data_IF_574691255830
#
_entry.id   IF_574691255830
#
_cell.length_a   1.000
_cell.length_b   1.000
_cell.length_c   1.000
_cell.angle_alpha   90.00
_cell.angle_beta   90.00
_cell.angle_gamma   90.00
#
_symmetry.space_group_name_H-M   'P 1'
#
loop_
_entity.id
_entity.type
_entity.pdbx_description
1 polymer ?
#
# COMPACT_ATOMS: atom_id res chain seq x y z
N UNK A 1 -10.48 30.88 -14.91
CA UNK A 1 -9.79 31.45 -14.84
C UNK A 1 -9.21 31.43 -13.17
N UNK A 2 -8.45 29.89 -12.60
CA UNK A 2 -8.51 30.62 -11.32
C UNK A 2 -6.69 30.07 -11.79
N UNK A 3 -6.01 30.99 -10.56
CA UNK A 3 -4.22 31.27 -11.03
C UNK A 3 -3.90 29.86 -10.50
N UNK A 4 -2.76 29.55 -10.32
CA UNK A 4 -1.72 28.66 -10.68
C UNK A 4 -1.28 29.54 -9.21
N UNK A 5 -1.07 29.25 -7.97
CA UNK A 5 -0.43 29.16 -7.15
C UNK A 5 0.92 28.37 -7.03
N UNK A 6 2.05 29.09 -7.95
CA UNK A 6 3.55 28.44 -7.66
C UNK A 6 3.89 28.63 -6.36
N UNK A 7 4.29 27.80 -5.27
CA UNK A 7 4.75 28.05 -4.26
C UNK A 7 6.08 28.39 -4.68
N UNK A 8 6.12 30.06 -4.05
CA UNK A 8 7.73 30.30 -4.85
C UNK A 8 8.67 29.75 -3.56
N UNK A 9 9.84 29.41 -4.16
CA UNK A 9 10.98 28.70 -3.32
C UNK A 9 12.12 29.81 -3.02
N UNK A 10 11.87 29.91 -1.44
CA UNK A 10 12.50 30.41 -0.82
C UNK A 10 13.64 29.28 -0.20
N UNK A 11 14.44 29.81 -0.37
CA UNK A 11 16.42 29.00 -0.06
C UNK A 11 15.91 27.95 0.14
N UNK A 12 15.43 26.80 0.32
CA UNK A 12 15.16 25.63 1.24
C UNK A 12 15.82 24.34 0.72
N UNK A 13 16.32 23.60 1.30
CA UNK A 13 16.77 22.50 0.43
C UNK A 13 15.40 21.62 0.11
N UNK A 14 14.78 21.17 -0.90
CA UNK A 14 13.42 20.83 -1.20
C UNK A 14 13.80 18.86 -0.55
N UNK A 15 14.69 18.63 -0.55
CA UNK A 15 15.10 17.11 -0.09
C UNK A 15 14.67 17.23 1.48
N UNK A 16 14.98 18.48 2.15
CA UNK A 16 14.74 17.98 3.83
C UNK A 16 13.37 18.41 4.02
N UNK A 17 12.95 19.01 3.42
CA UNK A 17 11.13 19.66 3.21
C UNK A 17 10.42 18.55 2.72
N UNK A 18 10.61 17.95 1.66
CA UNK A 18 9.63 16.20 1.28
C UNK A 18 10.12 15.67 2.28
N UNK A 19 11.19 15.28 2.78
CA UNK A 19 11.68 14.43 3.54
C UNK A 19 10.53 14.47 5.04
N UNK A 20 10.70 15.50 5.57
CA UNK A 20 10.36 16.27 6.71
C UNK A 20 8.58 15.83 6.32
N UNK A 21 7.76 16.25 5.83
CA UNK A 21 6.80 16.30 5.24
C UNK A 21 5.90 14.27 5.14
N UNK A 22 7.09 13.63 4.16
CA UNK A 22 6.97 12.35 4.59
C UNK A 22 7.17 11.42 5.75
N UNK A 23 7.80 12.02 6.57
CA UNK A 23 7.92 11.31 7.79
C UNK A 23 6.79 11.65 8.94
N UNK A 24 6.44 12.67 8.80
CA UNK A 24 5.44 13.62 9.41
C UNK A 24 3.83 12.36 8.91
N UNK A 25 3.52 12.62 7.52
CA UNK A 25 2.87 11.69 7.08
C UNK A 25 2.92 10.20 7.41
N UNK A 26 3.98 9.58 7.38
CA UNK A 26 4.27 8.32 7.67
C UNK A 26 4.24 8.04 9.83
N UNK A 27 3.93 8.77 10.17
CA UNK A 27 4.34 9.09 11.48
C UNK A 27 5.50 8.61 12.21
N UNK A 28 6.42 8.56 10.98
CA UNK A 28 7.85 7.91 11.21
C UNK A 28 9.12 9.06 12.08
N UNK A 29 9.76 8.76 13.45
CA UNK A 29 10.78 9.39 14.04
C UNK A 29 11.51 9.21 13.10
N UNK A 30 13.27 9.70 13.17
CA UNK A 30 14.10 9.48 12.72
C UNK A 30 15.25 7.99 13.14
N UNK A 31 14.80 7.51 14.02
CA UNK A 31 14.86 6.40 14.45
C UNK A 31 14.35 5.38 13.45
N UNK A 32 13.23 5.08 13.54
CA UNK A 32 12.22 4.41 12.54
C UNK A 32 12.93 4.48 11.32
N UNK A 33 12.69 5.48 10.91
CA UNK A 33 13.43 5.70 9.27
C UNK A 33 15.19 5.20 9.25
N UNK A 34 15.67 5.23 10.32
CA UNK A 34 16.60 4.86 10.35
C UNK A 34 16.84 3.25 10.10
N UNK A 35 16.04 2.61 10.62
CA UNK A 35 15.83 1.16 10.91
C UNK A 35 15.00 0.67 9.63
N UNK A 36 14.08 1.32 9.18
CA UNK A 36 13.58 0.94 7.81
C UNK A 36 14.33 0.98 6.51
N UNK A 37 14.71 2.11 6.44
CA UNK A 37 16.33 2.63 5.24
C UNK A 37 17.18 1.89 5.43
N UNK A 38 17.89 1.55 6.75
CA UNK A 38 19.59 0.91 6.76
C UNK A 38 20.31 2.65 6.82
N UNK A 39 19.63 3.78 6.66
CA UNK A 39 20.30 4.97 6.78
C UNK A 39 20.40 5.44 8.37
N UNK A 40 21.92 5.74 9.18
CA UNK A 40 21.89 5.80 9.68
C UNK A 40 21.45 7.17 10.44
N UNK A 41 20.91 7.30 11.71
CA UNK A 41 20.22 8.35 12.21
C UNK A 41 21.06 9.82 12.09
N UNK A 42 22.13 9.31 12.60
CA UNK A 42 23.08 10.92 12.35
C UNK A 42 23.14 11.55 10.82
N UNK A 43 22.97 10.41 9.91
CA UNK A 43 22.79 10.75 8.39
C UNK A 43 21.51 11.44 8.14
N UNK A 44 20.44 11.30 8.56
CA UNK A 44 19.02 11.54 8.27
C UNK A 44 18.66 12.67 8.64
N UNK A 45 18.90 12.94 10.05
CA UNK A 45 19.51 14.07 11.15
C UNK A 45 20.12 15.40 10.21
N UNK A 46 21.15 14.94 9.90
CA UNK A 46 22.16 15.83 8.82
C UNK A 46 21.34 16.73 7.48
N UNK A 47 20.59 15.70 6.45
CA UNK A 47 19.61 15.89 5.65
C UNK A 47 18.30 16.91 5.70
N UNK A 48 17.93 16.62 7.73
CA UNK A 48 16.65 17.41 7.87
C UNK A 48 17.68 18.66 8.15
N UNK A 49 18.67 18.95 8.86
CA UNK A 49 19.30 19.90 9.05
C UNK A 49 19.92 21.10 8.20
N UNK A 50 20.56 20.37 7.20
CA UNK A 50 21.27 20.75 6.08
C UNK A 50 20.20 22.01 5.09
N UNK A 51 20.33 23.28 5.69
CA UNK A 51 19.50 24.20 5.03
C UNK A 51 20.15 24.93 3.73
N UNK A 52 21.41 24.55 3.39
CA UNK A 52 21.83 24.92 2.68
C UNK A 52 21.98 24.01 1.27
N UNK A 53 22.13 24.68 0.09
CA UNK A 53 21.84 23.66 -1.52
C UNK A 53 22.96 22.70 -1.68
N UNK A 54 24.26 22.84 -0.58
CA UNK A 54 25.45 22.72 -1.25
C UNK A 54 25.84 21.53 -1.41
N UNK A 55 25.18 20.12 -0.73
CA UNK A 55 25.54 18.97 -0.75
C UNK A 55 24.35 17.92 -1.02
N UNK A 56 23.66 17.77 -1.86
CA UNK A 56 22.88 16.50 -2.38
C UNK A 56 22.97 15.00 -1.42
N UNK A 57 22.69 14.44 -0.53
CA UNK A 57 23.06 13.14 -0.26
C UNK A 57 23.31 12.24 -1.10
N UNK A 58 24.16 11.07 -0.82
CA UNK A 58 24.56 10.64 -1.78
C UNK A 58 23.56 9.68 -2.70
N UNK A 59 23.86 9.41 -3.80
CA UNK A 59 22.60 8.40 -4.74
C UNK A 59 22.14 7.58 -3.99
N UNK A 60 23.08 6.62 -3.41
CA UNK A 60 22.67 5.07 -2.46
C UNK A 60 21.97 6.52 -1.76
N UNK A 61 22.25 6.77 -0.57
CA UNK A 61 21.79 7.15 0.79
C UNK A 61 20.06 7.60 -0.03
N UNK A 62 19.85 8.47 -1.18
CA UNK A 62 19.11 8.85 -1.60
C UNK A 62 17.59 7.51 -1.97
N UNK A 63 18.33 6.80 -2.37
CA UNK A 63 17.46 5.47 -3.01
C UNK A 63 17.07 4.41 -1.71
N UNK A 64 17.89 4.19 -0.59
CA UNK A 64 17.29 3.79 0.43
C UNK A 64 16.33 4.52 1.68
N UNK A 65 16.38 5.79 1.84
CA UNK A 65 15.53 6.61 2.18
C UNK A 65 13.98 6.61 1.11
N UNK A 66 14.09 7.08 -0.12
CA UNK A 66 12.92 6.99 -0.90
C UNK A 66 12.63 5.10 -0.75
N UNK A 67 12.99 4.61 -0.93
CA UNK A 67 12.76 3.12 -0.83
C UNK A 67 11.45 2.73 0.28
N UNK A 68 12.51 3.21 1.63
CA UNK A 68 11.63 3.27 2.54
C UNK A 68 10.31 3.90 2.77
N UNK A 69 10.73 5.32 1.83
CA UNK A 69 9.07 6.46 2.10
C UNK A 69 8.39 5.63 1.09
N UNK A 70 8.59 4.89 -0.11
CA UNK A 70 7.80 4.04 -0.84
C UNK A 70 7.66 4.96 -2.21
N UNK A 71 8.59 6.23 -2.34
CA UNK A 71 9.22 7.38 -3.29
C UNK A 71 9.76 6.86 -4.12
N UNK A 72 10.33 7.54 -5.06
CA UNK A 72 11.21 6.99 -6.21
C UNK A 72 12.57 8.66 -5.90
N UNK A 73 13.83 8.01 -5.88
CA UNK A 73 15.02 10.05 -5.92
C UNK A 73 14.42 10.76 -5.99
N UNK A 74 14.05 10.91 -7.49
CA UNK A 74 13.49 11.87 -8.41
C UNK A 74 12.32 12.46 -7.22
N UNK A 75 11.02 12.07 -6.96
CA UNK A 75 10.28 12.59 -5.79
C UNK A 75 11.01 13.30 -4.80
N UNK A 76 11.87 12.55 -4.00
CA UNK A 76 12.62 13.01 -2.99
C UNK A 76 13.61 14.22 -3.33
N UNK A 77 13.85 14.40 -4.10
CA UNK A 77 15.16 15.37 -4.65
C UNK A 77 14.30 16.69 -5.16
N UNK A 78 12.45 16.32 -5.40
CA UNK A 78 11.41 17.33 -6.07
C UNK A 78 11.79 17.51 -7.20
N UNK A 79 12.63 16.63 -8.18
CA UNK A 79 12.85 16.84 -9.62
C UNK A 79 11.62 16.32 -10.35
N UNK A 80 10.53 15.17 -9.70
CA UNK A 80 9.36 14.28 -10.39
C UNK A 80 7.98 15.14 -8.67
N UNK A 81 7.31 15.97 -9.24
CA UNK A 81 6.31 16.15 -8.15
C UNK A 81 5.45 14.74 -7.80
N UNK A 82 5.98 14.81 -6.21
CA UNK A 82 4.96 14.00 -5.37
C UNK A 82 3.69 14.51 -5.34
N UNK A 83 2.78 13.24 -6.17
CA UNK A 83 1.31 13.96 -6.06
C UNK A 83 1.10 14.05 -4.91
N UNK A 84 0.43 15.54 -5.17
CA UNK A 84 -0.47 15.89 -3.41
C UNK A 84 -1.42 15.19 -3.26
N UNK A 85 -2.30 14.22 -4.15
CA UNK A 85 -3.48 13.41 -4.25
C UNK A 85 -3.04 12.33 -3.30
N UNK A 86 -1.51 11.70 -3.72
CA UNK A 86 -1.27 10.66 -2.43
C UNK A 86 -0.93 10.79 -1.34
N UNK A 87 -1.01 12.44 -1.04
CA UNK A 87 -0.45 12.75 0.33
C UNK A 87 -1.46 12.97 0.82
N UNK A 88 -2.66 13.73 0.73
CA UNK A 88 -3.88 14.17 1.26
C UNK A 88 -4.69 12.65 1.53
N UNK A 89 -5.02 11.87 1.69
CA UNK A 89 -5.48 11.19 1.60
C UNK A 89 -5.05 9.25 1.87
N UNK A 90 -4.36 9.30 2.16
CA UNK A 90 -4.00 7.77 2.18
C UNK A 90 -3.93 6.89 0.59
N UNK A 91 -3.90 7.37 -0.62
CA UNK A 91 -3.19 6.18 -1.34
C UNK A 91 -2.71 5.15 -1.36
N UNK A 92 -3.79 3.86 -2.06
CA UNK A 92 -2.93 2.78 -1.73
C UNK A 92 -2.56 2.25 -3.47
N UNK A 93 -1.35 1.68 -3.90
CA UNK A 93 -1.15 1.26 -5.06
C UNK A 93 -2.67 0.19 -5.69
N UNK A 94 -3.07 0.27 -6.79
CA UNK A 94 -3.56 -0.81 -7.08
C UNK A 94 -2.84 -1.93 -7.90
N UNK A 95 -2.78 -3.21 -7.43
CA UNK A 95 -2.29 -4.10 -7.91
C UNK A 95 -2.74 -5.29 -9.20
N UNK A 96 -1.83 -6.06 -9.80
CA UNK A 96 -2.57 -6.96 -10.75
C UNK A 96 -2.45 -8.13 -9.68
N UNK A 97 -3.51 -9.52 -9.81
CA UNK A 97 -3.04 -10.61 -9.24
C UNK A 97 -2.06 -11.40 -9.44
N UNK A 98 -1.70 -11.17 -10.10
CA UNK A 98 -0.36 -11.55 -10.92
C UNK A 98 0.99 -11.42 -9.53
N UNK A 99 1.10 -10.14 -9.56
CA UNK A 99 1.56 -9.52 -8.55
C UNK A 99 1.68 -9.97 -7.11
N UNK A 100 0.85 -10.56 -6.63
CA UNK A 100 0.76 -11.53 -5.08
C UNK A 100 1.49 -12.57 -5.33
N UNK A 101 1.51 -13.37 -6.38
CA UNK A 101 1.94 -14.86 -6.36
C UNK A 101 3.85 -14.27 -6.44
N UNK A 102 4.00 -13.37 -7.47
CA UNK A 102 5.67 -12.93 -8.34
C UNK A 102 6.39 -12.01 -7.03
N UNK A 103 5.83 -11.88 -6.28
CA UNK A 103 6.23 -10.58 -4.76
C UNK A 103 6.52 -9.28 -5.89
N UNK A 104 6.33 -8.81 -6.92
CA UNK A 104 6.53 -7.68 -7.32
C UNK A 104 5.64 -6.48 -6.90
N UNK A 105 6.69 -5.38 -6.21
CA UNK A 105 5.67 -4.66 -5.84
C UNK A 105 5.53 -3.04 -6.55
N UNK A 106 6.92 -3.39 -7.32
CA UNK A 106 7.49 -2.42 -7.88
C UNK A 106 6.46 -1.63 -9.07
N UNK A 107 5.77 -2.18 -9.57
CA UNK A 107 5.40 -1.83 -11.15
C UNK A 107 3.70 -1.54 -10.67
N UNK A 108 3.50 -0.16 -9.69
CA UNK A 108 2.57 0.80 -9.56
C UNK A 108 2.03 1.99 -10.62
N UNK A 109 1.26 1.73 -11.38
CA UNK A 109 1.34 3.14 -12.42
C UNK A 109 -0.26 3.58 -11.90
N UNK A 110 -0.71 3.04 -11.51
CA UNK A 110 -1.93 3.50 -10.63
C UNK A 110 -2.59 3.60 -8.72
N UNK A 111 -2.53 4.83 -8.62
CA UNK A 111 -3.17 5.03 -7.25
C UNK A 111 -4.71 5.44 -7.10
N UNK A 112 -5.09 4.80 -6.18
CA UNK A 112 -6.65 5.51 -5.73
C UNK A 112 -6.73 5.68 -4.07
N UNK A 113 -7.48 6.40 -4.06
CA UNK A 113 -7.79 7.20 -2.53
C UNK A 113 -8.33 6.16 -1.67
N UNK A 114 -7.89 5.43 -0.41
CA UNK A 114 -8.45 4.46 0.62
C UNK A 114 -9.36 5.06 1.23
N UNK A 115 -10.65 5.08 1.14
CA UNK A 115 -11.64 5.71 2.20
C UNK A 115 -11.82 5.44 3.50
N UNK A 116 -10.67 4.47 3.99
CA UNK A 116 -11.35 4.19 5.16
C UNK A 116 -9.58 4.05 5.82
N UNK A 117 -9.44 4.26 7.27
CA UNK A 117 -8.02 4.14 7.98
C UNK A 117 -7.58 2.83 7.56
N UNK A 118 -6.57 3.06 7.56
CA UNK A 118 -5.40 1.67 6.72
C UNK A 118 -4.38 1.88 6.90
N UNK A 119 -3.49 0.49 6.91
CA UNK A 119 -1.92 0.46 7.28
C UNK A 119 -1.40 0.86 5.92
N UNK A 120 0.40 1.56 5.76
CA UNK A 120 1.36 1.86 5.07
C UNK A 120 1.44 0.62 3.96
N UNK A 121 1.18 -0.29 4.16
CA UNK A 121 1.05 -1.84 3.46
C UNK A 121 -0.05 -1.90 2.57
N UNK A 122 -1.12 -1.43 3.02
CA UNK A 122 -2.33 -1.48 2.09
C UNK A 122 -2.68 -1.36 0.51
N UNK A 123 -3.33 -2.02 -0.24
CA UNK A 123 -3.08 -1.86 -1.24
C UNK A 123 -4.32 -2.14 -1.99
N UNK A 124 -4.80 -1.85 -3.44
CA UNK A 124 -5.89 -2.22 -3.80
C UNK A 124 -5.90 -3.39 -5.41
N UNK A 125 -6.99 -4.20 -5.25
CA UNK A 125 -7.70 -4.88 -6.44
C UNK A 125 -8.48 -5.31 -7.00
N UNK A 126 -8.71 -4.82 -8.15
CA UNK A 126 -9.56 -5.34 -9.03
C UNK A 126 -10.55 -6.54 -8.88
N UNK A 127 -12.13 -6.94 -8.68
CA UNK A 127 -12.20 -8.31 -8.46
C UNK A 127 -12.20 -9.03 -9.76
N UNK A 128 -11.93 -10.16 -9.51
CA UNK A 128 -11.74 -10.87 -11.23
C UNK A 128 -12.49 -12.29 -10.46
N UNK A 129 -13.28 -12.68 -10.94
CA UNK A 129 -13.80 -14.20 -11.19
C UNK A 129 -15.32 -14.43 -10.42
N UNK A 130 -15.47 -15.25 -10.33
CA UNK A 130 -17.09 -15.00 -10.30
C UNK A 130 -17.20 -16.18 -8.69
N UNK A 131 -15.84 -16.41 -7.58
CA UNK A 131 -15.88 -16.82 -6.69
C UNK A 131 -16.80 -16.25 -5.37
N UNK A 132 -16.41 -15.08 -5.55
CA UNK A 132 -16.95 -13.64 -4.42
C UNK A 132 -18.29 -13.38 -4.88
N UNK A 133 -18.68 -13.37 -6.03
CA UNK A 133 -19.82 -12.83 -6.71
C UNK A 133 -20.77 -12.86 -6.08
N UNK A 134 -22.18 -12.29 -5.97
CA UNK A 134 -23.45 -12.65 -4.98
C UNK A 134 -24.22 -11.02 -4.38
N UNK A 135 -25.29 -10.99 -4.10
CA UNK A 135 -25.92 -10.62 -3.18
C UNK A 135 -25.24 -9.71 -2.18
N UNK A 136 -24.96 -10.54 -1.37
CA UNK A 136 -24.12 -10.50 0.09
C UNK A 136 -22.85 -10.36 -0.55
N UNK A 137 -22.24 -10.40 -1.56
CA UNK A 137 -20.60 -10.32 -2.04
C UNK A 137 -20.23 -8.78 -3.35
N UNK A 138 -19.52 -9.54 -3.27
CA UNK A 138 -18.97 -8.70 -4.31
C UNK A 138 -19.40 -8.91 -5.76
N UNK A 139 -19.04 -7.12 -7.06
CA UNK A 139 -19.17 -7.50 -8.39
C UNK A 139 -18.18 -7.82 -9.01
N UNK A 140 -18.25 -8.30 -10.64
CA UNK A 140 -16.91 -7.97 -11.48
C UNK A 140 -16.55 -6.70 -11.38
N UNK A 141 -15.23 -6.29 -11.60
CA UNK A 141 -15.00 -5.11 -11.80
C UNK A 141 -14.36 -3.93 -10.66
N UNK A 142 -15.39 -4.41 -9.38
CA UNK A 142 -15.38 -3.74 -8.15
C UNK A 142 -13.96 -3.70 -7.81
N UNK A 143 -13.28 -2.45 -7.05
CA UNK A 143 -12.32 -2.46 -6.29
C UNK A 143 -11.87 -2.76 -4.90
N UNK A 144 -11.40 -3.59 -4.30
CA UNK A 144 -11.39 -3.87 -2.61
C UNK A 144 -9.76 -3.79 -2.58
N UNK A 145 -9.69 -3.24 -0.93
CA UNK A 145 -8.57 -2.21 -0.41
C UNK A 145 -8.23 -3.75 0.62
N UNK A 146 -7.25 -3.82 0.41
CA UNK A 146 -6.82 -4.90 1.22
C UNK A 146 -6.03 -4.66 2.33
N UNK A 147 -5.71 -4.71 3.44
CA UNK A 147 -4.92 -4.23 4.32
C UNK A 147 -4.19 -5.56 5.32
N UNK A 148 -2.46 -5.51 4.95
CA UNK A 148 -2.28 -6.57 5.60
C UNK A 148 -1.85 -6.63 7.43
N UNK A 149 -2.37 -5.19 7.32
CA UNK A 149 -2.14 -5.05 9.25
C UNK A 149 -3.49 -5.23 9.71
N UNK A 150 -4.50 -5.68 8.94
CA UNK A 150 -5.79 -6.30 9.53
C UNK A 150 -5.65 -7.85 9.70
N UNK A 151 -5.74 -8.30 11.02
CA UNK A 151 -5.98 -9.68 11.20
C UNK A 151 -7.20 -10.09 10.56
N UNK A 152 -6.92 -11.43 9.82
CA UNK A 152 -7.95 -12.36 9.59
C UNK A 152 -9.00 -13.07 10.74
N UNK A 153 -10.47 -12.57 10.47
CA UNK A 153 -11.26 -13.06 11.49
C UNK A 153 -12.38 -13.38 10.60
N UNK A 154 -13.22 -14.53 11.77
CA UNK A 154 -14.41 -15.27 10.97
C UNK A 154 -15.41 -14.01 10.28
N UNK A 155 -15.96 -14.46 9.35
CA UNK A 155 -16.56 -13.65 8.33
C UNK A 155 -16.18 -12.66 7.80
N UNK A 156 -15.09 -12.11 7.68
CA UNK A 156 -13.84 -11.39 7.14
C UNK A 156 -13.60 -11.74 5.72
N UNK A 157 -13.30 -11.34 4.67
CA UNK A 157 -13.04 -11.82 3.19
C UNK A 157 -11.24 -11.07 3.56
N UNK A 158 -10.57 -12.07 2.88
CA UNK A 158 -9.44 -12.16 3.05
C UNK A 158 -8.85 -12.88 0.97
N UNK A 159 -7.55 -11.76 0.76
CA UNK A 159 -6.98 -12.53 0.11
C UNK A 159 -5.62 -13.05 0.38
N UNK A 160 -5.25 -14.52 -0.20
CA UNK A 160 -4.14 -15.09 0.07
C UNK A 160 -3.71 -15.72 -1.35
N UNK A 161 -2.11 -16.21 -1.27
CA UNK A 161 -1.74 -17.06 -2.28
C UNK A 161 -1.36 -18.50 -1.12
N UNK A 162 -1.63 -19.55 -2.55
CA UNK A 162 -1.57 -21.33 -2.03
C UNK A 162 -1.20 -21.79 -3.34
N UNK A 163 -0.56 -22.38 -3.20
CA UNK A 163 -0.14 -23.29 -4.30
C UNK A 163 0.28 -22.15 -5.75
N UNK A 164 1.00 -21.42 -5.48
CA UNK A 164 1.06 -20.44 -6.29
C UNK A 164 0.12 -19.69 -6.91
N UNK A 165 -1.21 -19.92 -6.49
CA UNK A 165 -2.49 -19.04 -6.66
C UNK A 165 -3.08 -18.08 -6.09
N UNK A 166 -3.15 -16.82 -6.84
CA UNK A 166 -3.92 -15.91 -5.58
C UNK A 166 -5.91 -16.35 -5.25
N UNK A 167 -6.06 -16.12 -4.36
CA UNK A 167 -7.74 -16.69 -4.15
C UNK A 167 -8.48 -15.43 -3.25
N UNK A 168 -9.28 -15.42 -3.84
CA UNK A 168 -9.95 -14.10 -2.69
C UNK A 168 -11.45 -14.65 -2.20
N UNK A 169 -11.98 -15.19 -0.75
CA UNK A 169 -12.64 -15.84 -0.14
C UNK A 169 -12.82 -15.30 0.87
N UNK A 170 -13.99 -15.89 1.98
CA UNK A 170 -14.71 -15.21 3.05
C UNK A 170 -13.65 -16.48 4.04
N UNK A 171 -13.18 -15.91 5.12
CA UNK A 171 -13.20 -16.61 6.26
C UNK A 171 -13.52 -17.63 7.50
N UNK A 172 -13.71 -18.52 6.99
CA UNK A 172 -14.92 -19.06 8.43
C UNK A 172 -14.02 -19.82 9.43
N UNK A 173 -14.27 -19.30 10.69
CA UNK A 173 -13.29 -19.88 11.81
C UNK A 173 -14.62 -20.69 12.15
N UNK A 174 -14.24 -21.93 13.18
CA UNK A 174 -15.19 -22.91 14.01
C UNK A 174 -14.11 -23.30 14.96
N UNK A 175 -14.84 -24.28 15.83
CA UNK A 175 -14.20 -25.30 16.51
C UNK A 175 -12.87 -26.48 16.15
N UNK A 176 -13.57 -26.91 14.86
CA UNK A 176 -13.07 -27.68 13.73
C UNK A 176 -11.81 -27.01 13.26
N UNK A 177 -11.56 -25.70 13.01
CA UNK A 177 -10.56 -25.48 12.51
C UNK A 177 -11.06 -24.10 11.43
N UNK A 178 -9.87 -23.38 10.67
CA UNK A 178 -9.39 -22.52 9.16
C UNK A 178 -10.59 -23.42 8.51
N UNK A 179 -11.30 -22.54 7.48
CA UNK A 179 -11.87 -22.84 6.54
C UNK A 179 -12.17 -21.78 5.64
N UNK A 180 -11.89 -21.29 4.12
CA UNK A 180 -12.28 -20.28 2.92
C UNK A 180 -13.49 -20.76 2.70
N UNK A 181 -14.27 -19.73 2.36
CA UNK A 181 -15.65 -20.28 2.15
C UNK A 181 -15.75 -19.00 0.85
N UNK A 182 -16.45 -19.41 -0.72
CA UNK A 182 -17.25 -18.72 -1.82
C UNK A 182 -18.32 -17.69 -1.15
N UNK A 183 -18.59 -16.60 -1.47
CA UNK A 183 -20.27 -15.82 -1.41
C UNK A 183 -21.14 -16.25 -2.80
N UNK A 184 -20.42 -16.80 -3.70
CA UNK A 184 -21.24 -17.12 -4.72
C UNK A 184 -22.36 -18.64 -4.48
N UNK A 185 -23.48 -18.59 -4.57
CA UNK A 185 -23.71 -20.40 -3.90
C UNK A 185 -24.11 -20.89 -4.83
N UNK A 186 -23.97 -20.86 -6.66
CA UNK A 186 -23.67 -21.48 -7.62
C UNK A 186 -22.24 -21.89 -7.39
N UNK A 187 -21.49 -22.04 -6.70
CA UNK A 187 -19.73 -22.22 -6.80
C UNK A 187 -20.32 -23.52 -6.34
N UNK A 188 -19.01 -24.23 -7.41
CA UNK A 188 -18.73 -25.77 -7.05
C UNK A 188 -18.68 -26.72 -5.64
N UNK A 189 -17.45 -25.65 -4.96
CA UNK A 189 -17.21 -26.21 -4.10
C UNK A 189 -17.00 -25.09 -3.22
N UNK A 190 -17.77 -24.60 -2.31
CA UNK A 190 -18.27 -23.49 -1.49
C UNK A 190 -17.31 -23.23 -0.22
N UNK A 191 -17.17 -24.41 -0.21
CA UNK A 191 -15.90 -24.62 1.50
C UNK A 191 -14.69 -25.38 1.15
N UNK A 192 -13.61 -24.88 1.74
CA UNK A 192 -12.56 -25.79 1.55
C UNK A 192 -11.69 -25.09 2.97
N UNK A 193 -10.87 -26.21 3.53
CA UNK A 193 -10.02 -26.07 4.84
C UNK A 193 -9.04 -25.00 4.35
N UNK A 194 -8.50 -23.83 4.91
CA UNK A 194 -7.84 -23.18 4.90
C UNK A 194 -6.45 -24.27 4.59
N UNK A 195 -5.53 -23.99 3.50
CA UNK A 195 -3.90 -25.06 2.76
C UNK A 195 -3.29 -24.33 3.89
N UNK A 196 -2.70 -25.73 4.22
CA UNK A 196 -1.19 -25.21 5.16
C UNK A 196 -0.07 -24.16 4.54
N UNK A 197 -0.10 -24.39 3.66
CA UNK A 197 0.72 -23.30 2.71
C UNK A 197 0.49 -22.11 2.08
N UNK A 198 -1.25 -21.42 2.68
CA UNK A 198 -1.52 -20.88 2.29
C UNK A 198 -0.59 -19.69 3.41
N UNK A 199 -0.75 -18.25 2.42
CA UNK A 199 -0.31 -16.97 2.82
C UNK A 199 -1.47 -15.97 2.93
N UNK A 200 -1.56 -15.48 3.49
CA UNK A 200 -2.53 -14.22 3.62
C UNK A 200 -1.92 -12.90 3.57
N UNK A 201 -2.60 -12.55 2.35
CA UNK A 201 -1.87 -11.49 1.66
C UNK A 201 -2.80 -10.30 2.12
N UNK A 202 -3.72 -10.25 2.98
CA UNK A 202 -4.71 -9.38 4.02
C UNK A 202 -5.87 -9.74 3.94
N UNK A 203 -6.52 -8.55 4.65
CA UNK A 203 -8.36 -8.80 4.50
C UNK A 203 -8.51 -7.10 4.37
N UNK A 204 -9.88 -7.76 3.57
CA UNK A 204 -11.19 -6.96 2.86
C UNK A 204 -11.27 -5.52 3.75
N UNK A 205 -11.03 -4.42 3.97
CA UNK A 205 -11.23 -3.28 4.60
C UNK A 205 -12.59 -2.10 4.13
N UNK A 206 -12.40 -2.22 2.77
CA UNK A 206 -13.33 -1.74 1.97
C UNK A 206 -13.34 -2.17 0.33
N UNK A 207 -14.58 -2.04 -0.42
CA UNK A 207 -14.67 -1.92 -1.48
C UNK A 207 -15.51 -1.14 -2.20
N UNK A 208 -15.42 -0.93 -3.38
CA UNK A 208 -16.31 -0.27 -4.16
C UNK A 208 -16.23 0.30 -5.37
N UNK A 209 -17.44 0.88 -6.02
CA UNK A 209 -17.38 1.11 -7.66
C UNK A 209 -16.51 2.67 -8.00
N UNK A 210 -15.83 2.62 -9.03
CA UNK A 210 -15.38 3.96 -9.79
C UNK A 210 -16.45 3.97 -10.56
N UNK A 211 -17.53 4.82 -10.51
CA UNK A 211 -18.51 4.94 -11.74
C UNK A 211 -18.20 6.38 -12.59
#
# INVERSE_FOLDING_TARGET
MITSDTLSTSGNNPVAEILEALMSKHRLNQTELSNRSGVSQPAINRILNERSRAKNPRKETLQKIAGALGVTPEQLTGQEPISIRMMAYGAVPVMGWENLTHNVRNQHSIWIACPVDHSDLTFALTVQGEAMIGDDGYREGEIIFIDPGVAPAHGKDVVLVTAGTALFRRMVITQEGRFLKTVNPSWPNPIMPLPADAIICGTVVFSGRVR
#
